data_IF_531352914153
#
_entry.id   IF_531352914153
#
_cell.length_a   1.000
_cell.length_b   1.000
_cell.length_c   1.000
_cell.angle_alpha   90.00
_cell.angle_beta   90.00
_cell.angle_gamma   90.00
#
_symmetry.space_group_name_H-M   'P 1'
#
loop_
_entity.id
_entity.type
_entity.pdbx_description
1 polymer ?
#
# COMPACT_ATOMS: atom_id res chain seq x y z
N UNK A 1 3.45 8.27 -3.25
CA UNK A 1 3.85 7.78 -1.88
C UNK A 1 5.01 6.48 -2.46
N UNK A 2 4.11 5.55 -2.49
CA UNK A 2 5.05 4.25 -2.25
C UNK A 2 6.21 3.88 -3.49
N UNK A 3 6.21 4.39 -4.03
CA UNK A 3 7.57 4.07 -5.65
C UNK A 3 9.00 5.13 -4.62
N UNK A 4 7.90 6.04 -4.30
CA UNK A 4 8.95 7.61 -3.90
C UNK A 4 9.55 6.73 -2.48
N UNK A 5 9.28 6.07 -1.69
CA UNK A 5 9.27 5.56 -0.24
C UNK A 5 10.36 4.27 -0.45
N UNK A 6 9.80 3.96 -1.76
CA UNK A 6 10.67 2.23 -1.71
C UNK A 6 12.37 2.78 -2.40
N UNK A 7 12.40 3.69 -3.12
CA UNK A 7 13.56 4.56 -3.56
C UNK A 7 14.31 5.40 -2.73
N UNK A 8 13.73 5.93 -1.88
CA UNK A 8 14.83 6.66 -0.92
C UNK A 8 15.14 5.89 0.26
N UNK A 9 14.53 4.76 0.58
CA UNK A 9 14.89 3.47 1.41
C UNK A 9 15.84 3.11 0.83
N UNK A 10 15.80 2.16 -0.19
CA UNK A 10 17.10 1.59 -1.13
C UNK A 10 18.45 2.69 -1.71
N UNK A 11 18.13 4.15 -1.70
CA UNK A 11 19.40 4.75 -2.14
C UNK A 11 19.84 4.99 -0.57
N UNK A 12 19.07 5.60 0.76
CA UNK A 12 19.95 5.47 1.79
C UNK A 12 20.63 4.33 2.10
N UNK A 13 19.85 3.44 1.77
CA UNK A 13 20.99 2.31 2.58
C UNK A 13 21.80 1.97 1.71
N UNK A 14 21.97 2.52 0.33
CA UNK A 14 23.15 2.05 -0.58
C UNK A 14 22.78 0.99 -1.19
N UNK A 15 21.57 0.44 -1.18
CA UNK A 15 21.28 -0.83 -2.19
C UNK A 15 20.54 -0.68 -3.37
N UNK A 16 21.43 -1.47 -4.61
CA UNK A 16 21.78 -1.47 -5.77
C UNK A 16 19.73 -1.50 -6.30
N UNK A 17 19.71 -0.39 -6.81
CA UNK A 17 18.32 -1.05 -8.06
C UNK A 17 18.30 -1.21 -9.04
N UNK A 18 17.38 -1.04 -9.71
CA UNK A 18 16.60 -0.50 -11.06
C UNK A 18 14.98 -0.65 -10.78
N UNK A 19 14.79 0.61 -12.01
CA UNK A 19 13.23 0.32 -12.46
C UNK A 19 12.89 -0.64 -13.35
N UNK A 20 12.72 -2.00 -13.18
CA UNK A 20 11.84 -3.06 -13.71
C UNK A 20 10.71 -2.17 -14.98
N UNK A 21 9.80 -1.69 -14.24
CA UNK A 21 8.22 -1.64 -14.78
C UNK A 21 7.76 -0.11 -14.07
N UNK A 22 7.31 0.44 -14.93
CA UNK A 22 6.54 1.61 -14.09
C UNK A 22 4.96 1.31 -14.58
N UNK A 23 3.64 1.32 -13.90
CA UNK A 23 2.65 1.62 -14.04
C UNK A 23 1.77 2.11 -13.49
N UNK A 24 0.86 2.95 -14.09
CA UNK A 24 -0.02 4.30 -13.12
C UNK A 24 -1.72 2.76 -12.47
N UNK A 25 -1.71 1.91 -12.51
CA UNK A 25 -2.70 0.71 -12.32
C UNK A 25 -2.17 -0.08 -11.33
N UNK A 26 -2.96 0.13 -10.20
CA UNK A 26 -2.23 -1.02 -9.66
C UNK A 26 -2.77 -2.86 -9.85
N UNK A 27 -3.62 -3.04 -9.91
CA UNK A 27 -3.53 -4.54 -10.60
C UNK A 27 -2.67 -4.65 -11.81
N UNK A 28 -2.36 -3.61 -12.63
CA UNK A 28 -1.07 -3.62 -13.39
C UNK A 28 0.15 -4.35 -13.16
N UNK A 29 0.60 -3.45 -11.79
CA UNK A 29 1.65 -3.16 -11.24
C UNK A 29 1.42 -4.95 -10.43
N UNK A 30 0.78 -5.21 -10.01
CA UNK A 30 0.81 -6.62 -9.55
C UNK A 30 0.83 -7.88 -10.32
N UNK A 31 0.06 -7.29 -11.53
CA UNK A 31 0.04 -8.34 -12.53
C UNK A 31 1.48 -8.86 -12.87
N UNK A 32 2.43 -7.61 -13.33
CA UNK A 32 4.14 -7.32 -13.43
C UNK A 32 4.63 -8.29 -12.54
N UNK A 33 4.19 -7.86 -11.40
CA UNK A 33 5.47 -8.61 -9.66
C UNK A 33 5.09 -10.11 -9.69
N UNK A 34 3.57 -10.77 -9.83
CA UNK A 34 3.06 -11.86 -10.27
C UNK A 34 3.80 -12.20 -11.38
N UNK A 35 4.13 -11.94 -12.69
CA UNK A 35 5.44 -12.15 -13.56
C UNK A 35 6.26 -12.78 -13.15
N UNK A 36 6.99 -12.11 -11.91
CA UNK A 36 8.46 -11.90 -11.73
C UNK A 36 8.97 -11.24 -12.47
N UNK A 37 8.37 -9.56 -12.84
CA UNK A 37 9.25 -8.64 -13.18
C UNK A 37 10.06 -7.97 -12.48
N UNK A 38 9.58 -8.29 -10.89
CA UNK A 38 10.38 -7.32 -9.99
C UNK A 38 9.76 -7.29 -8.84
N UNK A 39 10.34 -6.65 -8.06
CA UNK A 39 9.66 -6.54 -6.85
C UNK A 39 8.58 -5.23 -6.50
N UNK A 40 7.67 -5.03 -5.27
CA UNK A 40 7.26 -3.15 -5.06
C UNK A 40 6.65 -3.88 -3.74
N UNK A 41 6.99 -2.11 -3.12
CA UNK A 41 6.22 -1.61 -2.06
C UNK A 41 4.91 -1.41 -1.89
N UNK A 42 4.01 -2.16 -1.09
CA UNK A 42 2.64 -1.64 -0.72
C UNK A 42 2.37 -2.70 0.31
N UNK A 43 1.25 -1.91 0.90
CA UNK A 43 0.37 -2.25 1.77
C UNK A 43 -0.05 -3.80 2.28
N UNK A 44 0.07 -4.13 3.12
CA UNK A 44 -0.24 -5.45 3.22
C UNK A 44 -1.85 -6.07 2.96
N UNK A 45 -2.76 -5.48 2.67
CA UNK A 45 -3.83 -4.73 2.52
C UNK A 45 -3.96 -5.00 0.84
N UNK A 46 -2.80 -4.77 -0.07
CA UNK A 46 -2.88 -5.47 -1.20
C UNK A 46 -2.23 -6.67 -1.65
N UNK A 47 -1.78 -7.48 -0.81
CA UNK A 47 -1.43 -8.70 -1.09
C UNK A 47 -1.89 -9.71 -1.60
N UNK A 48 -1.90 -10.26 -2.93
CA UNK A 48 -2.46 -11.09 -3.45
C UNK A 48 -2.68 -12.38 -3.33
N UNK A 49 -3.25 -13.29 -3.66
CA UNK A 49 -3.14 -14.89 -2.85
C UNK A 49 -1.44 -15.40 -3.82
N UNK A 50 -1.37 -14.91 -4.88
CA UNK A 50 -0.19 -15.47 -5.79
C UNK A 50 0.55 -14.87 -5.54
N UNK A 51 1.25 -13.73 -4.81
CA UNK A 51 1.97 -12.81 -4.10
C UNK A 51 2.66 -13.29 -3.00
N UNK A 52 4.06 -13.19 -2.49
CA UNK A 52 4.27 -13.21 -0.95
C UNK A 52 5.07 -12.03 -0.73
N UNK A 53 4.60 -12.02 0.80
CA UNK A 53 5.81 -10.96 1.26
C UNK A 53 7.45 -11.39 1.43
N UNK A 54 8.06 -10.41 1.01
CA UNK A 54 9.32 -10.68 1.08
C UNK A 54 10.33 -10.05 2.33
N UNK A 55 10.72 -11.05 2.90
CA UNK A 55 11.32 -10.98 4.26
C UNK A 55 12.65 -11.47 4.21
N UNK A 56 13.42 -9.95 3.45
CA UNK A 56 14.80 -9.85 3.20
C UNK A 56 15.68 -9.24 3.98
N UNK A 57 16.63 -9.56 4.81
CA UNK A 57 17.54 -9.09 5.80
C UNK A 57 18.12 -7.60 5.45
N UNK A 58 18.94 -7.70 3.85
CA UNK A 58 19.05 -6.62 3.05
C UNK A 58 18.54 -5.83 2.85
N UNK A 59 17.02 -5.65 3.06
CA UNK A 59 16.08 -4.91 2.12
C UNK A 59 15.74 -3.82 3.53
N UNK A 60 16.12 -2.36 3.16
CA UNK A 60 15.64 -1.62 3.90
C UNK A 60 14.40 -1.74 4.70
N UNK A 61 14.29 -1.12 5.92
CA UNK A 61 13.11 -0.60 6.49
C UNK A 61 12.02 0.64 5.76
N UNK A 62 10.67 0.15 5.64
CA UNK A 62 9.99 1.31 5.14
C UNK A 62 9.51 2.34 5.92
N UNK A 63 9.08 3.52 5.61
CA UNK A 63 7.88 4.26 6.41
C UNK A 63 6.68 3.65 6.29
N UNK A 64 6.35 4.23 7.87
CA UNK A 64 4.81 3.49 7.89
C UNK A 64 3.58 4.33 6.69
N UNK A 65 2.76 4.34 6.34
CA UNK A 65 1.76 5.22 5.42
C UNK A 65 0.27 5.33 6.16
N UNK A 66 0.29 6.79 6.26
CA UNK A 66 -1.00 7.19 7.27
C UNK A 66 -2.13 7.54 6.25
N UNK A 67 -3.34 7.30 6.76
CA UNK A 67 -4.50 7.43 6.05
C UNK A 67 -4.80 8.75 7.39
N UNK A 68 -5.81 9.32 6.99
CA UNK A 68 -6.52 10.57 7.48
C UNK A 68 -7.83 10.95 6.31
N UNK A 69 -8.70 11.25 7.34
CA UNK A 69 -10.07 11.93 7.51
C UNK A 69 -10.22 12.95 7.06
N UNK A 70 -10.92 14.15 6.48
CA UNK A 70 -10.71 15.07 6.19
C UNK A 70 -12.21 15.04 6.21
N UNK A 71 -12.86 16.14 6.92
CA UNK A 71 -13.93 16.72 7.08
C UNK A 71 -13.96 17.73 7.41
N UNK A 72 -15.31 18.93 6.67
CA UNK A 72 -15.91 19.99 6.99
C UNK A 72 -16.08 20.31 8.84
N UNK A 73 -16.01 20.95 9.76
CA UNK A 73 -15.67 21.36 11.09
C UNK A 73 -17.14 21.69 11.15
N UNK A 74 -17.86 21.75 10.37
CA UNK A 74 -19.28 22.56 10.65
C UNK A 74 -20.66 21.47 9.77
N UNK A 75 -20.21 20.65 9.49
CA UNK A 75 -20.59 19.21 8.49
C UNK A 75 -21.05 18.44 9.83
N UNK A 76 -22.58 18.73 10.33
CA UNK A 76 -22.94 18.15 11.75
C UNK A 76 -23.98 17.05 11.58
N UNK A 77 -24.13 16.79 10.14
CA UNK A 77 -25.21 15.87 9.64
C UNK A 77 -25.26 14.45 10.80
N UNK A 78 -26.21 13.89 11.80
CA UNK A 78 -25.73 12.65 11.92
C UNK A 78 -25.52 11.17 10.89
N UNK A 79 -26.30 11.49 9.43
CA UNK A 79 -25.33 10.51 8.39
C UNK A 79 -23.88 10.77 7.84
N UNK A 80 -23.14 12.03 8.47
CA UNK A 80 -21.74 12.16 8.13
C UNK A 80 -21.38 11.31 9.16
N UNK A 81 -21.64 11.46 10.47
CA UNK A 81 -20.91 11.23 11.46
C UNK A 81 -20.98 9.78 11.60
N UNK A 82 -22.15 9.17 10.83
CA UNK A 82 -22.15 7.92 11.05
C UNK A 82 -21.19 6.84 9.64
N UNK A 83 -21.21 7.93 8.69
CA UNK A 83 -20.02 7.36 7.26
C UNK A 83 -18.73 7.71 8.29
N UNK A 84 -18.21 8.62 8.75
CA UNK A 84 -17.07 8.93 9.38
C UNK A 84 -16.63 7.63 10.29
N UNK A 85 -17.67 7.15 11.09
CA UNK A 85 -16.94 6.27 12.31
C UNK A 85 -17.08 4.54 11.65
N UNK A 86 -18.20 4.49 10.20
CA UNK A 86 -17.76 3.11 9.08
C UNK A 86 -16.68 3.33 8.67
N UNK A 87 -15.74 4.58 8.13
CA UNK A 87 -14.90 4.55 7.02
C UNK A 87 -13.50 4.32 8.55
N UNK A 88 -13.51 4.51 9.41
CA UNK A 88 -12.35 4.64 10.46
C UNK A 88 -12.14 3.45 11.26
N UNK A 89 -13.48 2.17 11.25
CA UNK A 89 -13.82 1.27 11.52
C UNK A 89 -13.47 0.12 10.54
N UNK A 90 -13.70 0.20 9.30
CA UNK A 90 -12.97 -0.43 8.09
C UNK A 90 -11.46 -0.38 7.96
N UNK A 91 -10.89 1.08 8.41
CA UNK A 91 -9.43 1.02 7.65
C UNK A 91 -8.71 0.61 9.51
N UNK A 92 -9.56 0.31 10.43
CA UNK A 92 -8.58 -0.38 11.49
C UNK A 92 -8.72 -2.12 11.39
N UNK A 93 -9.81 -2.43 10.79
CA UNK A 93 -10.15 -3.78 10.26
C UNK A 93 -9.50 -4.45 9.42
N UNK A 94 -8.09 -3.32 8.77
CA UNK A 94 -7.61 -4.11 7.59
C UNK A 94 -7.48 -5.14 6.52
N UNK A 95 -8.55 -4.80 6.04
CA UNK A 95 -9.02 -6.21 5.36
C UNK A 95 -8.39 -6.21 4.11
N UNK A 96 -8.20 -7.27 3.48
CA UNK A 96 -7.39 -7.56 2.28
C UNK A 96 -8.24 -7.17 0.86
N UNK A 97 -7.61 -6.18 0.34
CA UNK A 97 -8.15 -5.92 -1.22
C UNK A 97 -8.87 -6.95 -2.10
N UNK A 98 -8.12 -8.08 -2.20
CA UNK A 98 -8.68 -8.91 -2.76
C UNK A 98 -8.89 -9.71 -1.75
N UNK A 99 -10.04 -10.38 -2.12
CA UNK A 99 -10.41 -11.48 -1.31
C UNK A 99 -9.83 -12.90 -2.21
N UNK A 100 -9.62 -14.01 -1.50
CA UNK A 100 -9.66 -15.09 -1.78
C UNK A 100 -10.43 -15.77 -2.79
N UNK A 101 -10.77 -16.30 -3.84
CA UNK A 101 -11.96 -16.67 -4.41
C UNK A 101 -12.31 -17.93 -3.77
#
# INVERSE_FOLDING_TARGET
MFRAAAISSLTASGRPFRVALTSPSLPGLLAAVGAGLGVTVRSARALRPDLVRISDPALPALPDVEFALYGRSDAASPALKQAEGVIVDEMRRERPLFAAA
#
